data_IF_903612633563
#
_entry.id   IF_903612633563
#
_cell.length_a   1.000
_cell.length_b   1.000
_cell.length_c   1.000
_cell.angle_alpha   90.00
_cell.angle_beta   90.00
_cell.angle_gamma   90.00
#
_symmetry.space_group_name_H-M   'P 1'
#
loop_
_entity.id
_entity.type
_entity.pdbx_description
1 polymer ?
#
# COMPACT_ATOMS: atom_id res chain seq x y z
N UNK A 1 -1.34 -8.57 -2.07
CA UNK A 1 -1.45 -9.23 -0.86
C UNK A 1 -2.09 -9.76 -1.11
N UNK A 2 -2.45 -11.26 -0.23
CA UNK A 2 -3.25 -12.15 0.13
C UNK A 2 -3.51 -13.02 -1.05
N UNK A 3 -4.26 -14.07 -0.97
CA UNK A 3 -5.11 -14.83 -1.87
C UNK A 3 -5.63 -14.53 -2.76
N UNK A 4 -5.14 -15.15 -4.14
CA UNK A 4 -5.44 -14.58 -5.85
C UNK A 4 -7.26 -15.05 -5.96
N UNK A 5 -7.78 -14.40 -6.86
CA UNK A 5 -9.06 -14.63 -6.69
C UNK A 5 -9.95 -15.12 -5.56
N UNK A 6 -9.78 -15.33 -4.20
CA UNK A 6 -10.33 -15.68 -3.78
C UNK A 6 -12.06 -15.25 -3.17
N UNK A 7 -11.98 -13.60 -3.10
CA UNK A 7 -13.23 -13.24 -3.56
C UNK A 7 -14.62 -13.90 -3.89
N UNK A 8 -14.07 -14.07 -5.67
CA UNK A 8 -14.74 -14.64 -6.64
C UNK A 8 -14.95 -15.76 -6.65
N UNK A 9 -14.09 -16.31 -5.84
CA UNK A 9 -14.24 -18.22 -5.49
C UNK A 9 -15.49 -17.67 -4.85
N UNK A 10 -15.35 -17.35 -3.66
CA UNK A 10 -16.28 -17.63 -2.35
C UNK A 10 -17.83 -17.25 -3.19
N UNK A 11 -17.50 -15.82 -3.51
CA UNK A 11 -19.05 -15.23 -4.12
C UNK A 11 -19.91 -16.64 -5.29
N UNK A 12 -18.86 -16.99 -6.17
CA UNK A 12 -19.49 -18.21 -7.41
C UNK A 12 -19.99 -19.63 -6.36
N UNK A 13 -19.04 -19.87 -5.37
CA UNK A 13 -19.27 -21.23 -5.01
C UNK A 13 -19.33 -21.68 -3.26
N UNK A 14 -19.61 -20.27 -2.82
CA UNK A 14 -19.77 -20.08 -1.21
C UNK A 14 -20.98 -18.92 -0.77
N UNK A 15 -21.68 -18.25 -1.22
CA UNK A 15 -22.28 -17.21 -1.22
C UNK A 15 -22.71 -16.71 -0.02
N UNK A 16 -23.25 -17.54 1.20
CA UNK A 16 -23.70 -17.97 2.88
C UNK A 16 -22.88 -17.90 3.29
N UNK A 17 -21.55 -17.84 2.78
CA UNK A 17 -20.11 -17.83 3.62
C UNK A 17 -19.65 -15.81 3.71
N UNK A 18 -20.49 -15.23 2.62
CA UNK A 18 -20.45 -13.84 2.83
C UNK A 18 -21.52 -12.92 3.48
N UNK A 19 -21.42 -12.11 4.05
CA UNK A 19 -22.57 -11.19 4.53
C UNK A 19 -22.27 -10.06 5.17
N UNK A 20 -23.26 -9.13 4.64
CA UNK A 20 -22.87 -7.54 4.39
C UNK A 20 -23.67 -6.84 5.77
N UNK A 21 -23.47 -6.38 6.20
CA UNK A 21 -23.99 -5.13 7.50
C UNK A 21 -23.67 -3.85 7.42
N UNK A 22 -24.67 -3.30 7.80
CA UNK A 22 -25.01 -2.15 8.28
C UNK A 22 -23.94 -1.78 9.14
N UNK A 23 -22.71 -0.29 8.93
CA UNK A 23 -21.76 -0.16 9.82
C UNK A 23 -22.02 -0.07 11.49
N UNK A 24 -23.16 0.85 11.61
CA UNK A 24 -23.55 0.81 12.76
C UNK A 24 -23.87 -0.54 13.54
N UNK A 25 -24.10 -1.56 13.04
CA UNK A 25 -24.30 -2.96 13.77
C UNK A 25 -23.22 -3.75 14.38
N UNK A 26 -22.02 -2.77 14.12
CA UNK A 26 -20.54 -3.01 15.02
C UNK A 26 -19.95 -2.31 16.39
N UNK A 27 -21.20 -2.02 16.37
CA UNK A 27 -21.44 -0.81 17.69
C UNK A 27 -20.71 -1.93 18.76
N UNK A 28 -19.91 -1.27 19.86
CA UNK A 28 -19.26 -1.68 21.02
C UNK A 28 -18.70 -2.81 20.48
N UNK A 29 -18.20 -3.40 19.61
CA UNK A 29 -17.55 -4.26 19.27
C UNK A 29 -16.02 -4.50 19.00
N UNK A 30 -15.25 -5.31 19.94
CA UNK A 30 -13.91 -4.88 19.52
C UNK A 30 -13.24 -5.55 18.45
N UNK A 31 -12.38 -4.80 17.79
CA UNK A 31 -11.97 -5.37 16.16
C UNK A 31 -9.96 -5.61 16.12
N UNK A 32 -10.12 -6.67 15.65
CA UNK A 32 -8.40 -6.31 15.22
C UNK A 32 -8.21 -5.99 13.64
N UNK A 33 -6.72 -4.97 13.65
CA UNK A 33 -7.43 -4.94 12.46
C UNK A 33 -5.67 -4.91 12.04
N UNK A 34 -5.18 -5.08 11.04
CA UNK A 34 -3.65 -5.43 10.48
C UNK A 34 -3.15 -3.73 10.03
N UNK A 35 -2.33 -3.67 11.10
CA UNK A 35 -2.10 -2.13 10.56
C UNK A 35 -0.89 -2.01 9.69
N UNK A 36 0.00 -2.82 9.46
CA UNK A 36 0.91 -2.98 8.15
C UNK A 36 0.10 -2.62 6.50
N UNK A 37 -0.62 -2.94 6.88
CA UNK A 37 -1.85 -3.37 5.87
C UNK A 37 -2.51 -1.76 5.75
N UNK A 38 -2.83 -1.54 6.73
CA UNK A 38 -3.83 0.09 6.39
C UNK A 38 -2.50 1.02 6.56
N UNK A 39 -1.04 0.56 6.90
CA UNK A 39 -0.48 1.75 6.61
C UNK A 39 0.08 2.04 5.06
N UNK A 40 0.18 0.74 4.49
CA UNK A 40 0.42 0.41 2.66
C UNK A 40 -0.92 0.57 2.21
N UNK A 41 -1.92 0.87 2.08
CA UNK A 41 -2.92 1.49 2.02
C UNK A 41 -3.30 3.28 1.80
N UNK A 42 -2.68 3.61 3.12
CA UNK A 42 -2.77 5.22 3.15
C UNK A 42 -1.62 5.46 2.29
N UNK A 43 -0.82 5.03 2.25
CA UNK A 43 0.61 5.08 1.33
C UNK A 43 0.45 5.02 -0.66
N UNK A 44 -0.12 4.43 -0.59
CA UNK A 44 -0.34 4.16 -1.77
C UNK A 44 -1.59 4.94 -2.67
N UNK A 45 -2.93 5.18 -1.69
CA UNK A 45 -4.18 5.28 -2.04
C UNK A 45 -3.19 7.24 -2.51
N UNK A 46 -3.14 8.03 -1.97
CA UNK A 46 -2.59 9.17 -1.87
C UNK A 46 -1.74 8.89 -3.21
N UNK A 47 -1.19 8.70 -4.08
CA UNK A 47 -0.78 8.55 -5.04
C UNK A 47 -1.37 8.21 -6.55
N UNK A 48 -2.77 7.87 -6.46
CA UNK A 48 -3.33 7.36 -7.72
C UNK A 48 -4.44 8.09 -8.48
N UNK A 49 -4.57 9.13 -7.62
CA UNK A 49 -5.46 9.93 -8.05
C UNK A 49 -4.78 11.41 -8.36
N UNK A 50 -3.76 11.60 -8.92
CA UNK A 50 -3.37 12.72 -9.65
C UNK A 50 -2.40 13.43 -8.51
N UNK A 51 -3.42 13.43 -6.63
CA UNK A 51 -2.55 14.18 -5.86
C UNK A 51 -1.34 13.48 -5.26
N UNK A 52 -0.71 15.11 -5.30
CA UNK A 52 0.42 14.86 -4.83
C UNK A 52 0.31 14.07 -3.52
N UNK A 53 1.54 13.22 -3.08
CA UNK A 53 1.94 13.02 -1.85
C UNK A 53 1.62 13.87 -0.47
N UNK A 54 1.04 13.75 0.55
CA UNK A 54 0.97 14.90 1.45
C UNK A 54 2.23 14.46 2.29
N UNK A 55 2.92 15.84 2.17
CA UNK A 55 4.49 15.80 3.01
C UNK A 55 3.94 16.63 3.81
N UNK A 56 5.40 16.74 5.11
CA UNK A 56 5.81 17.99 5.78
C UNK A 56 6.31 19.31 5.12
N UNK A 57 6.70 20.28 5.34
CA UNK A 57 7.46 21.13 4.81
C UNK A 57 9.32 20.41 4.66
N UNK A 58 9.66 19.42 5.53
CA UNK A 58 10.91 18.56 4.83
C UNK A 58 10.28 17.40 4.38
N UNK A 59 9.49 17.33 3.16
CA UNK A 59 9.03 16.52 2.39
C UNK A 59 8.72 15.30 2.60
N UNK A 60 8.95 14.83 4.13
CA UNK A 60 8.57 13.18 4.67
C UNK A 60 7.14 12.97 4.72
N UNK A 61 6.47 12.02 3.96
CA UNK A 61 5.07 11.18 3.65
C UNK A 61 4.27 11.24 4.91
N UNK A 62 3.35 11.96 5.14
CA UNK A 62 2.57 11.93 6.40
C UNK A 62 1.19 11.02 5.55
N UNK A 63 1.12 10.98 5.08
CA UNK A 63 -0.46 10.48 4.15
C UNK A 63 -0.86 9.35 5.16
N UNK A 64 0.19 8.25 5.65
CA UNK A 64 -0.67 7.16 6.70
C UNK A 64 -0.68 7.78 7.90
N UNK A 65 -0.41 8.95 8.74
CA UNK A 65 -0.62 9.51 9.85
C UNK A 65 -2.10 10.33 9.27
N UNK A 66 -2.10 11.11 8.66
CA UNK A 66 -3.78 11.37 8.10
C UNK A 66 -4.94 10.05 8.47
N UNK A 67 -4.41 8.98 7.25
CA UNK A 67 -5.67 8.23 7.24
C UNK A 67 -5.68 7.49 8.19
N UNK A 68 -4.87 6.66 9.07
CA UNK A 68 -4.55 6.31 10.18
C UNK A 68 -5.78 6.68 11.30
N UNK A 69 -5.41 8.21 11.44
CA UNK A 69 -5.77 9.11 12.21
C UNK A 69 -7.31 9.07 12.23
N UNK A 70 -7.83 9.75 10.95
CA UNK A 70 -9.19 9.87 10.48
C UNK A 70 -9.59 8.51 10.24
N UNK A 71 -9.50 7.94 10.10
CA UNK A 71 -10.07 6.00 10.47
C UNK A 71 -10.19 5.61 12.01
N UNK A 72 -9.28 5.91 12.50
CA UNK A 72 -9.37 5.59 14.40
C UNK A 72 -10.35 6.01 14.64
N UNK A 73 -10.67 7.18 14.29
CA UNK A 73 -11.75 8.50 14.81
C UNK A 73 -13.32 7.89 14.54
N UNK A 74 -13.51 8.01 13.06
CA UNK A 74 -14.27 6.93 12.78
C UNK A 74 -15.04 5.78 13.08
N UNK A 75 -13.92 4.93 13.36
CA UNK A 75 -14.53 3.76 14.16
C UNK A 75 -14.59 3.92 15.87
N UNK A 76 -14.05 5.20 16.34
CA UNK A 76 -14.11 5.11 17.72
C UNK A 76 -15.67 6.24 17.69
N UNK A 77 -15.80 6.68 17.35
CA UNK A 77 -17.33 7.35 16.88
C UNK A 77 -18.36 6.62 16.55
N UNK A 78 -18.40 5.21 15.37
CA UNK A 78 -19.28 4.58 15.24
C UNK A 78 -19.52 3.37 16.61
N UNK A 79 -18.57 3.79 17.47
CA UNK A 79 -18.04 2.68 19.33
C UNK A 79 -17.63 1.34 18.90
N UNK A 80 -17.04 1.47 17.80
CA UNK A 80 -16.10 -0.02 17.34
C UNK A 80 -14.77 0.64 18.46
N UNK A 81 -14.31 -0.44 19.21
CA UNK A 81 -13.20 -0.59 19.73
C UNK A 81 -12.02 -1.05 18.94
N UNK A 82 -11.04 -0.46 18.32
CA UNK A 82 -9.44 -1.03 17.07
C UNK A 82 -8.55 -1.31 18.06
N UNK A 83 -8.02 -2.70 18.05
CA UNK A 83 -6.69 -3.18 18.27
C UNK A 83 -6.00 -3.01 17.01
N UNK A 84 -4.95 -2.27 16.77
CA UNK A 84 -3.85 -2.45 15.72
C UNK A 84 -3.06 -3.45 16.10
N UNK A 85 -2.81 -4.21 15.04
CA UNK A 85 -1.69 -5.35 15.48
C UNK A 85 -0.95 -5.52 14.39
N UNK A 86 0.64 -5.11 14.76
CA UNK A 86 1.56 -4.75 13.76
C UNK A 86 2.27 -5.83 13.18
N UNK A 87 2.74 -6.36 12.08
CA UNK A 87 3.43 -7.70 11.99
C UNK A 87 4.78 -8.01 12.69
N UNK A 88 5.16 -9.31 13.23
CA UNK A 88 6.37 -9.36 13.65
C UNK A 88 7.18 -10.04 12.43
N UNK A 89 8.33 -10.88 12.99
CA UNK A 89 9.26 -11.67 12.27
C UNK A 89 8.19 -12.61 10.86
N UNK A 90 8.52 -12.42 9.91
CA UNK A 90 8.31 -13.34 8.57
C UNK A 90 8.16 -14.85 8.90
N UNK A 91 7.83 -16.18 8.13
CA UNK A 91 7.59 -17.24 8.56
C UNK A 91 8.65 -17.85 7.49
N UNK A 92 9.88 -18.38 7.30
CA UNK A 92 10.68 -19.13 6.41
C UNK A 92 10.13 -19.21 5.53
N UNK A 93 8.85 -19.98 5.16
CA UNK A 93 7.96 -20.07 4.12
C UNK A 93 7.59 -18.87 3.05
N UNK A 94 7.42 -17.83 3.32
CA UNK A 94 7.29 -16.55 3.18
C UNK A 94 8.40 -16.15 2.83
N UNK A 95 9.68 -16.19 2.79
CA UNK A 95 10.83 -15.62 2.29
C UNK A 95 11.07 -15.60 0.95
N UNK A 96 10.53 -16.79 -0.01
CA UNK A 96 11.09 -16.80 -1.56
C UNK A 96 9.72 -15.75 -2.12
N UNK A 97 8.61 -15.46 -1.57
CA UNK A 97 7.41 -14.30 -2.21
C UNK A 97 8.15 -13.25 -1.80
N UNK A 98 8.75 -12.84 -0.72
CA UNK A 98 9.03 -11.82 -0.22
C UNK A 98 10.31 -10.95 -0.92
N UNK A 99 11.06 -12.00 -1.30
CA UNK A 99 12.40 -11.95 -2.27
C UNK A 99 11.57 -11.73 -3.91
N UNK A 100 10.51 -12.53 -4.31
CA UNK A 100 10.01 -11.85 -5.46
C UNK A 100 9.11 -10.37 -4.98
N UNK A 101 8.52 -10.08 -4.34
CA UNK A 101 8.13 -8.58 -4.03
C UNK A 101 9.11 -7.29 -4.23
N UNK A 102 10.33 -8.40 -3.26
CA UNK A 102 12.04 -7.22 -3.26
C UNK A 102 11.63 -6.77 -5.31
N UNK A 103 11.97 -7.60 -5.83
CA UNK A 103 13.30 -7.96 -7.11
C UNK A 103 11.55 -6.81 -7.94
N UNK A 104 10.30 -7.07 -7.77
CA UNK A 104 9.36 -6.03 -8.22
C UNK A 104 9.52 -4.55 -8.62
N UNK A 105 9.91 -4.37 -7.27
CA UNK A 105 10.36 -3.19 -6.56
C UNK A 105 11.59 -2.35 -7.20
N UNK A 106 12.21 -3.12 -7.32
CA UNK A 106 13.68 -3.01 -7.64
C UNK A 106 13.87 -2.51 -9.00
N UNK A 107 12.94 -3.63 -9.98
CA UNK A 107 12.82 -3.55 -11.49
C UNK A 107 12.89 -1.88 -12.35
N UNK A 108 11.80 -1.00 -11.71
CA UNK A 108 11.24 -0.08 -12.21
C UNK A 108 12.29 0.70 -11.85
N UNK A 109 13.11 0.72 -10.78
CA UNK A 109 13.98 2.23 -10.44
C UNK A 109 15.33 1.99 -11.67
N UNK A 110 16.06 0.62 -11.64
CA UNK A 110 16.58 -0.39 -12.66
C UNK A 110 16.21 0.59 -13.59
N UNK A 111 15.32 0.23 -14.61
CA UNK A 111 14.83 0.59 -15.77
C UNK A 111 14.94 2.63 -16.02
N UNK A 112 14.76 3.01 -15.06
CA UNK A 112 14.76 4.33 -15.16
C UNK A 112 15.73 5.40 -14.63
N UNK A 113 16.84 4.67 -14.10
CA UNK A 113 18.37 4.86 -14.00
C UNK A 113 19.09 4.15 -14.78
N UNK A 114 19.10 3.35 -15.75
CA UNK A 114 19.18 2.93 -17.30
C UNK A 114 18.85 3.98 -18.20
N UNK A 115 17.79 4.32 -18.47
CA UNK A 115 16.97 5.39 -19.58
C UNK A 115 17.59 6.51 -19.04
N UNK A 116 17.97 6.64 -18.07
CA UNK A 116 18.44 8.42 -17.15
C UNK A 116 20.07 8.23 -18.04
N UNK A 117 20.52 7.03 -17.71
CA UNK A 117 22.03 6.98 -18.42
C UNK A 117 22.01 7.16 -19.73
N UNK A 118 21.17 6.85 -20.37
CA UNK A 118 21.50 6.58 -21.93
C UNK A 118 20.57 8.26 -22.19
N UNK A 119 20.23 8.79 -21.92
CA UNK A 119 19.84 10.39 -21.92
C UNK A 119 20.70 11.10 -21.87
N UNK A 120 22.16 11.38 -20.63
CA UNK A 120 22.69 11.95 -20.18
C UNK A 120 24.53 11.55 -21.67
N UNK A 121 23.95 10.12 -21.88
CA UNK A 121 25.33 9.58 -22.76
C UNK A 121 24.88 10.55 -24.32
N UNK A 122 23.49 10.28 -24.80
CA UNK A 122 22.63 11.18 -25.76
C UNK A 122 23.05 12.73 -25.59
N UNK A 123 22.86 13.13 -25.34
CA UNK A 123 23.52 14.64 -24.97
C UNK A 123 24.60 15.02 -24.54
N UNK A 124 25.70 14.17 -24.18
CA UNK A 124 26.82 14.24 -24.25
C UNK A 124 27.61 14.11 -25.46
N UNK A 125 26.85 13.31 -26.60
CA UNK A 125 27.59 13.19 -27.86
C UNK A 125 27.05 14.37 -28.70
N UNK A 126 25.44 14.81 -28.35
CA UNK A 126 25.12 15.80 -29.70
C UNK A 126 26.37 17.24 -28.97
N UNK A 127 26.72 17.57 -28.07
CA UNK A 127 27.65 18.70 -28.04
C UNK A 127 29.00 18.33 -28.28
N UNK A 128 29.04 17.17 -28.64
CA UNK A 128 30.66 17.29 -29.18
C UNK A 128 30.92 17.12 -30.42
N UNK A 129 29.77 17.11 -31.36
CA UNK A 129 29.71 16.89 -32.90
C UNK A 129 29.31 18.42 -33.60
N UNK A 130 29.46 19.33 -32.65
CA UNK A 130 28.79 21.17 -33.20
C UNK A 130 30.22 21.69 -33.49
N UNK A 131 31.38 21.18 -33.37
CA UNK A 131 32.49 21.77 -34.15
C UNK A 131 32.67 21.22 -35.57
#
# INVERSE_FOLDING_TARGET
MGIKGLTKLLADNAPKGMKEHKFESFFGRKIAIDASMSIYQFLIVVGRSGTEMLTNEAGEVTSHLQGMFSRTIRLLEAGIKPAYVFDGKPPDLKKQELAKRYSKRQMPLKILQQQLRLVIKKTSRSSASGQ
#
